data_IF_597031304357
#
_entry.id   IF_597031304357
#
_cell.length_a   1.000
_cell.length_b   1.000
_cell.length_c   1.000
_cell.angle_alpha   90.00
_cell.angle_beta   90.00
_cell.angle_gamma   90.00
#
_symmetry.space_group_name_H-M   'P 1'
#
loop_
_entity.id
_entity.type
_entity.pdbx_description
1 polymer ?
#
# COMPACT_ATOMS: atom_id res chain seq x y z
N UNK A 1 -0.32 -11.48 -26.68
CA UNK A 1 -0.91 -10.75 -25.84
C UNK A 1 -0.09 -11.43 -24.59
N UNK A 2 0.35 -10.68 -23.64
CA UNK A 2 1.17 -11.70 -22.15
C UNK A 2 0.02 -11.90 -21.18
N UNK A 3 -0.10 -12.84 -20.36
CA UNK A 3 -0.71 -13.67 -19.76
C UNK A 3 -0.14 -14.10 -18.44
N UNK A 4 -0.16 -13.13 -17.36
CA UNK A 4 0.55 -13.76 -15.85
C UNK A 4 -0.58 -14.84 -15.49
N UNK A 5 -0.11 -15.72 -14.79
CA UNK A 5 -0.83 -17.25 -14.24
C UNK A 5 -0.47 -16.57 -12.83
N UNK A 6 -0.91 -17.04 -11.78
CA UNK A 6 -0.58 -17.11 -10.49
C UNK A 6 -0.48 -19.03 -10.01
N UNK A 7 1.19 -19.01 -9.25
CA UNK A 7 0.89 -20.42 -9.00
C UNK A 7 1.43 -20.18 -7.51
N UNK A 8 1.56 -21.82 -7.09
CA UNK A 8 2.58 -22.08 -5.83
C UNK A 8 3.91 -22.89 -6.28
N UNK A 9 5.00 -22.27 -5.31
CA UNK A 9 6.36 -22.91 -5.54
C UNK A 9 6.56 -23.61 -4.63
N UNK A 10 6.43 -25.06 -4.66
CA UNK A 10 6.36 -25.61 -3.20
C UNK A 10 7.51 -27.11 -3.79
N UNK A 11 8.60 -27.39 -3.27
CA UNK A 11 9.53 -28.70 -3.36
C UNK A 11 10.12 -28.60 -4.43
N UNK A 12 10.23 -27.24 -5.55
CA UNK A 12 10.74 -27.39 -6.80
C UNK A 12 9.94 -27.17 -7.84
N UNK A 13 8.59 -27.28 -7.57
CA UNK A 13 7.65 -27.69 -8.56
C UNK A 13 6.27 -26.24 -8.20
N UNK A 14 6.21 -25.98 -9.48
CA UNK A 14 5.43 -24.83 -9.59
C UNK A 14 3.93 -25.19 -10.19
N UNK A 15 2.54 -25.14 -9.36
CA UNK A 15 2.03 -25.64 -9.57
C UNK A 15 0.90 -24.18 -9.78
N UNK A 16 0.20 -24.36 -11.03
CA UNK A 16 -0.93 -22.70 -11.35
C UNK A 16 -2.22 -23.03 -10.78
N UNK A 17 -2.54 -22.25 -10.09
CA UNK A 17 -3.72 -22.08 -9.96
C UNK A 17 -4.80 -22.07 -10.92
N UNK A 18 -4.43 -21.30 -12.05
CA UNK A 18 -5.17 -21.90 -13.28
C UNK A 18 -4.88 -21.78 -14.60
N UNK A 19 -5.26 -22.79 -15.38
CA UNK A 19 -5.05 -23.38 -16.60
C UNK A 19 -5.03 -22.70 -17.92
N UNK A 20 -3.98 -22.41 -18.14
CA UNK A 20 -3.75 -21.39 -19.56
C UNK A 20 -4.64 -21.73 -20.67
N UNK A 21 -4.87 -20.71 -21.03
CA UNK A 21 -5.89 -21.33 -22.52
C UNK A 21 -4.83 -21.41 -23.50
N UNK A 22 -3.89 -20.94 -23.74
CA UNK A 22 -2.97 -21.50 -24.66
C UNK A 22 -2.49 -23.16 -24.46
N UNK A 23 -2.87 -23.91 -25.60
CA UNK A 23 -2.46 -25.12 -25.65
C UNK A 23 -0.76 -25.08 -26.40
N UNK A 24 -0.76 -24.54 -27.02
CA UNK A 24 0.54 -24.74 -27.64
C UNK A 24 1.85 -24.44 -27.03
N UNK A 25 2.88 -25.14 -27.57
CA UNK A 25 3.86 -24.92 -26.87
C UNK A 25 4.86 -23.28 -26.75
N UNK A 26 5.06 -22.96 -25.56
CA UNK A 26 5.58 -21.40 -25.15
C UNK A 26 6.64 -21.09 -24.44
N UNK A 27 7.46 -20.34 -24.81
CA UNK A 27 8.20 -20.10 -23.71
C UNK A 27 7.98 -19.73 -22.76
N UNK A 28 7.99 -19.79 -21.55
CA UNK A 28 7.84 -19.00 -20.03
C UNK A 28 8.59 -18.47 -19.17
N UNK A 29 8.18 -17.43 -18.34
CA UNK A 29 9.20 -16.76 -17.62
C UNK A 29 8.93 -16.87 -16.48
N UNK A 30 9.46 -17.54 -15.43
CA UNK A 30 8.54 -17.38 -13.93
C UNK A 30 9.47 -16.17 -13.14
N UNK A 31 8.61 -15.92 -12.55
CA UNK A 31 8.76 -14.47 -11.50
C UNK A 31 8.90 -15.01 -10.01
N UNK A 32 9.95 -14.81 -9.18
CA UNK A 32 9.30 -14.93 -8.08
C UNK A 32 9.11 -13.84 -6.95
N UNK A 33 8.40 -13.72 -6.71
CA UNK A 33 8.16 -12.32 -5.57
C UNK A 33 8.48 -12.90 -4.47
N UNK A 34 9.39 -13.10 -4.11
CA UNK A 34 9.71 -13.05 -2.47
C UNK A 34 8.46 -12.35 -1.12
N UNK A 35 7.78 -12.51 -0.81
CA UNK A 35 7.05 -12.17 0.10
C UNK A 35 8.24 -11.49 1.41
N UNK A 36 8.25 -10.64 1.69
CA UNK A 36 9.12 -10.10 2.32
C UNK A 36 8.64 -10.47 4.02
N UNK A 37 9.06 -11.46 5.00
CA UNK A 37 8.04 -11.98 5.74
C UNK A 37 7.45 -10.74 6.42
N UNK A 38 5.70 -11.06 6.17
CA UNK A 38 5.32 -9.68 6.95
C UNK A 38 5.63 -9.70 8.65
N UNK A 39 6.49 -8.12 8.48
CA UNK A 39 6.82 -7.84 9.03
C UNK A 39 6.22 -8.39 10.86
N UNK A 40 5.98 -9.16 11.56
CA UNK A 40 4.60 -9.29 12.67
C UNK A 40 4.77 -8.59 13.61
N UNK A 41 5.92 -7.19 13.35
CA UNK A 41 5.40 -5.62 13.84
C UNK A 41 4.58 -5.32 14.16
N UNK A 42 2.82 -5.88 14.21
CA UNK A 42 1.74 -5.06 14.81
C UNK A 42 2.09 -3.77 15.10
N UNK A 43 1.66 -2.99 14.28
CA UNK A 43 1.91 -1.21 14.56
C UNK A 43 2.06 -0.68 16.56
N UNK A 44 3.48 -0.63 16.49
CA UNK A 44 2.34 -0.13 18.42
C UNK A 44 1.57 0.70 18.38
N UNK A 45 0.77 -0.12 19.66
CA UNK A 45 -0.69 1.29 19.83
C UNK A 45 -0.47 2.44 20.02
N UNK A 46 -0.53 3.71 19.40
CA UNK A 46 -0.08 4.52 19.12
C UNK A 46 -1.06 4.98 20.57
N UNK A 47 -0.51 6.05 21.40
CA UNK A 47 -1.47 6.04 22.79
C UNK A 47 -2.10 7.49 21.57
N UNK A 48 -3.58 7.65 22.31
CA UNK A 48 -4.33 8.78 22.09
C UNK A 48 -3.05 10.25 22.34
N UNK A 49 -3.61 11.02 21.37
CA UNK A 49 -3.11 12.33 21.99
C UNK A 49 -1.15 12.50 21.77
N UNK A 50 -0.86 11.66 21.14
CA UNK A 50 0.93 11.93 20.82
C UNK A 50 1.27 13.02 20.12
N UNK A 51 0.45 13.67 19.56
CA UNK A 51 1.00 14.52 18.63
C UNK A 51 0.15 16.56 19.54
N UNK A 52 -0.36 15.98 20.59
CA UNK A 52 -0.69 17.28 21.57
C UNK A 52 0.39 18.36 21.54
N UNK A 53 0.10 19.49 21.09
CA UNK A 53 0.98 20.64 21.44
C UNK A 53 2.52 20.37 20.24
N UNK A 54 2.26 19.41 19.42
CA UNK A 54 3.22 19.67 18.34
C UNK A 54 3.10 20.62 17.28
N UNK A 55 2.20 21.10 17.64
CA UNK A 55 1.81 22.09 16.29
C UNK A 55 1.49 23.71 17.47
N UNK A 56 2.02 24.84 17.32
CA UNK A 56 1.43 25.50 18.13
C UNK A 56 0.51 26.60 16.80
N UNK A 57 -0.26 27.18 17.01
CA UNK A 57 -1.30 28.02 16.03
C UNK A 57 -0.83 29.33 16.33
N UNK A 58 -0.84 30.43 15.41
CA UNK A 58 -0.52 31.71 15.47
C UNK A 58 -1.34 32.20 16.80
N UNK A 59 -1.08 33.21 16.89
CA UNK A 59 -1.97 34.11 18.18
C UNK A 59 -3.30 34.93 17.22
N UNK A 60 -3.23 34.91 15.90
CA UNK A 60 -3.66 35.56 15.20
C UNK A 60 -4.93 34.51 14.13
N UNK A 61 -4.89 33.37 14.48
CA UNK A 61 -5.52 32.20 13.36
C UNK A 61 -7.03 32.58 13.79
N UNK A 62 -7.82 33.19 14.79
CA UNK A 62 -8.98 33.59 14.82
C UNK A 62 -9.65 34.78 14.75
N UNK A 63 -8.42 35.76 14.12
CA UNK A 63 -8.89 36.93 13.62
C UNK A 63 -9.83 37.14 11.94
N UNK A 64 -10.19 37.99 12.03
CA UNK A 64 -11.31 38.21 10.81
C UNK A 64 -9.76 38.44 9.68
N UNK A 65 -10.36 37.91 8.64
CA UNK A 65 -9.41 37.65 7.35
C UNK A 65 -9.71 39.16 6.71
N UNK A 66 -8.89 40.06 6.75
CA UNK A 66 -9.12 41.67 6.18
C UNK A 66 -9.89 41.32 4.88
N UNK A 67 -9.16 40.83 3.84
CA UNK A 67 -9.97 40.06 2.34
C UNK A 67 -11.45 39.47 2.50
N UNK A 68 -11.90 39.31 3.56
CA UNK A 68 -13.13 38.92 4.37
C UNK A 68 -14.13 40.01 4.32
N UNK A 69 -13.83 41.11 4.30
CA UNK A 69 -14.45 42.56 5.78
C UNK A 69 -15.36 42.86 4.78
N UNK A 70 -14.94 42.72 3.25
CA UNK A 70 -16.49 43.22 2.80
C UNK A 70 -17.06 42.83 2.50
N UNK A 71 -17.69 41.21 3.17
CA UNK A 71 -18.61 39.99 2.75
C UNK A 71 -19.28 39.84 4.20
N UNK A 72 -18.60 40.44 5.29
CA UNK A 72 -19.75 40.32 6.73
C UNK A 72 -19.93 41.63 7.21
#
# INVERSE_FOLDING_TARGET
MLTAIEGVYENGQIVLKHKPKSTAKAKVMVIFEEEAPETTYAPAKRPFGIAQGAIQLSSDFDDPLEDLKDYM
#
